data_IF_590052090668
#
_entry.id   IF_590052090668
#
_cell.length_a   1.000
_cell.length_b   1.000
_cell.length_c   1.000
_cell.angle_alpha   90.00
_cell.angle_beta   90.00
_cell.angle_gamma   90.00
#
_symmetry.space_group_name_H-M   'P 1'
#
loop_
_entity.id
_entity.type
_entity.pdbx_description
1 polymer ?
#
# COMPACT_ATOMS: atom_id res chain seq x y z
N UNK A 1 -27.76 7.61 24.73
CA UNK A 1 -26.85 6.99 25.98
C UNK A 1 -25.79 6.23 26.20
N UNK A 2 -26.64 4.98 25.80
CA UNK A 2 -26.01 3.65 25.93
C UNK A 2 -25.00 3.27 24.83
N UNK A 3 -25.06 3.99 23.54
CA UNK A 3 -24.58 4.07 22.19
C UNK A 3 -23.02 4.78 22.56
N UNK A 4 -23.37 5.88 22.98
CA UNK A 4 -22.35 6.86 23.51
C UNK A 4 -21.24 5.83 24.27
N UNK A 5 -22.07 5.28 25.40
CA UNK A 5 -20.87 4.28 26.33
C UNK A 5 -19.88 3.46 25.42
N UNK A 6 -21.03 2.71 24.91
CA UNK A 6 -20.49 1.69 23.97
C UNK A 6 -19.11 1.92 22.75
N UNK A 7 -19.73 3.22 22.26
CA UNK A 7 -18.17 3.78 21.81
C UNK A 7 -17.11 4.18 22.55
N UNK A 8 -17.45 5.10 23.67
CA UNK A 8 -16.48 5.43 24.69
C UNK A 8 -15.53 4.05 25.34
N UNK A 9 -16.07 2.91 25.28
CA UNK A 9 -15.82 1.84 25.47
C UNK A 9 -14.53 1.38 24.48
N UNK A 10 -14.83 1.28 23.41
CA UNK A 10 -14.17 1.12 22.11
C UNK A 10 -12.97 1.72 21.77
N UNK A 11 -13.50 3.57 21.89
CA UNK A 11 -12.25 4.43 21.79
C UNK A 11 -11.13 3.93 22.81
N UNK A 12 -11.91 3.82 24.22
CA UNK A 12 -10.56 3.69 25.54
C UNK A 12 -9.39 2.83 25.07
N UNK A 13 -10.35 1.19 24.38
CA UNK A 13 -9.46 -0.01 24.26
C UNK A 13 -8.63 0.21 22.74
N UNK A 14 -9.32 0.67 21.89
CA UNK A 14 -8.41 1.44 20.44
C UNK A 14 -7.36 2.18 20.92
N UNK A 15 -7.35 3.43 21.96
CA UNK A 15 -6.09 4.11 22.39
C UNK A 15 -5.31 3.27 23.16
N UNK A 16 -5.45 2.40 23.88
CA UNK A 16 -4.68 1.88 24.82
C UNK A 16 -4.12 0.39 23.85
N UNK A 17 -5.01 0.06 23.07
CA UNK A 17 -3.59 -0.85 21.66
C UNK A 17 -2.99 -0.33 21.07
N UNK A 18 -2.85 0.85 20.79
CA UNK A 18 -2.61 2.40 19.94
C UNK A 18 -1.30 2.73 20.47
N UNK A 19 -1.25 2.48 22.29
CA UNK A 19 -0.20 2.40 22.47
C UNK A 19 0.70 1.46 22.57
N UNK A 20 0.11 0.27 23.35
CA UNK A 20 1.09 -1.05 23.28
C UNK A 20 1.91 -1.33 22.09
N UNK A 21 0.70 -1.39 20.82
CA UNK A 21 1.33 -1.91 19.12
C UNK A 21 2.42 -0.84 18.90
N UNK A 22 2.43 0.62 18.63
CA UNK A 22 2.74 1.55 18.61
C UNK A 22 4.65 1.37 19.10
N UNK A 23 4.29 1.28 20.25
CA UNK A 23 5.99 1.03 21.38
C UNK A 23 6.35 -0.42 21.12
N UNK A 24 5.38 -1.21 21.03
CA UNK A 24 6.56 -2.49 21.00
C UNK A 24 6.69 -2.25 19.72
N UNK A 25 6.30 -1.93 18.60
CA UNK A 25 7.23 -1.81 16.77
C UNK A 25 8.06 -0.47 17.00
N UNK A 26 7.50 0.35 18.05
CA UNK A 26 9.29 1.45 18.33
C UNK A 26 10.06 0.83 18.92
N UNK A 27 9.87 -0.16 19.78
CA UNK A 27 11.13 -0.57 20.45
C UNK A 27 11.89 -2.46 19.59
N UNK A 28 11.35 -2.55 18.79
CA UNK A 28 11.98 -3.41 17.41
C UNK A 28 12.69 -2.66 16.46
N UNK A 29 12.14 -1.21 15.57
CA UNK A 29 12.72 -0.44 14.60
C UNK A 29 13.19 0.67 15.08
N UNK A 30 13.23 0.89 16.30
CA UNK A 30 14.08 2.33 16.75
C UNK A 30 12.75 3.54 16.66
N UNK A 31 13.19 4.36 16.90
CA UNK A 31 12.30 6.10 16.52
C UNK A 31 12.79 6.61 15.79
N UNK A 32 13.82 6.17 14.86
CA UNK A 32 14.30 6.98 13.99
C UNK A 32 13.39 7.76 12.62
N UNK A 33 12.43 6.68 12.32
CA UNK A 33 11.58 7.02 11.84
C UNK A 33 10.09 6.39 12.63
N UNK A 34 9.05 6.77 12.24
CA UNK A 34 7.69 6.95 12.80
C UNK A 34 7.03 5.42 12.05
N UNK A 35 7.71 3.76 12.29
CA UNK A 35 7.36 2.71 11.80
C UNK A 35 6.45 2.03 12.76
N UNK A 36 6.59 2.78 14.46
CA UNK A 36 5.18 2.67 15.08
C UNK A 36 3.80 3.07 14.48
N UNK A 37 3.64 4.54 14.06
CA UNK A 37 2.81 5.35 13.75
C UNK A 37 2.13 4.37 12.40
N UNK A 38 3.49 4.43 11.61
CA UNK A 38 3.04 3.96 10.44
C UNK A 38 1.93 2.37 10.48
N UNK A 39 2.75 1.62 10.67
CA UNK A 39 2.06 0.11 11.47
C UNK A 39 0.76 0.72 12.12
N UNK A 40 0.51 1.20 12.58
CA UNK A 40 -1.09 1.00 13.59
C UNK A 40 -2.03 1.69 12.58
N UNK A 41 -1.49 2.51 11.70
CA UNK A 41 -2.28 3.27 10.54
C UNK A 41 -2.88 2.22 9.50
N UNK A 42 -1.85 1.73 9.20
CA UNK A 42 -2.00 0.65 7.89
C UNK A 42 -2.59 -0.74 8.51
N UNK A 43 -2.41 -1.21 9.81
CA UNK A 43 -2.94 -2.24 9.98
C UNK A 43 -4.71 -1.84 10.48
N UNK A 44 -4.66 -1.22 11.14
CA UNK A 44 -6.06 -0.58 11.28
C UNK A 44 -6.65 0.22 10.06
N UNK A 45 -6.25 0.28 9.43
CA UNK A 45 -7.08 0.73 8.02
C UNK A 45 -7.52 -0.36 6.98
N UNK A 46 -6.43 -1.83 7.16
CA UNK A 46 -6.71 -2.82 6.62
C UNK A 46 -8.25 -3.67 7.46
N UNK A 47 -7.95 -3.69 8.76
CA UNK A 47 -8.97 -4.03 9.47
C UNK A 47 -10.45 -3.31 9.10
N UNK A 48 -10.52 -1.66 9.24
CA UNK A 48 -11.24 -1.25 8.80
C UNK A 48 -12.14 -1.32 7.41
N UNK A 49 -11.22 -1.76 6.41
CA UNK A 49 -11.46 -2.44 4.89
C UNK A 49 -12.70 -3.84 5.51
N UNK A 50 -11.89 -4.69 5.71
CA UNK A 50 -12.46 -5.85 6.14
C UNK A 50 -13.31 -5.97 7.36
N UNK A 51 -13.84 -5.51 8.19
CA UNK A 51 -14.56 -5.12 8.92
C UNK A 51 -15.58 -4.72 8.57
N UNK A 52 -15.97 -3.37 8.05
CA UNK A 52 -16.70 -2.58 6.85
C UNK A 52 -17.38 -3.51 5.95
N UNK A 53 -16.95 -4.26 4.99
CA UNK A 53 -17.60 -5.49 4.34
C UNK A 53 -18.21 -6.51 5.45
N UNK A 54 -17.54 -6.98 6.69
CA UNK A 54 -17.88 -7.97 7.32
C UNK A 54 -19.21 -7.56 8.32
N UNK A 55 -19.70 -6.65 8.89
CA UNK A 55 -20.30 -5.88 9.45
C UNK A 55 -21.87 -5.40 9.08
N UNK A 56 -21.42 -4.79 7.70
CA UNK A 56 -22.52 -4.11 7.02
C UNK A 56 -22.77 -4.76 6.04
N UNK A 57 -22.63 -5.70 5.63
CA UNK A 57 -22.82 -6.68 4.12
C UNK A 57 -23.50 -7.82 4.83
N UNK A 58 -22.78 -8.94 5.66
CA UNK A 58 -22.98 -10.07 5.81
C UNK A 58 -22.98 -10.41 7.49
N UNK A 59 -23.14 -9.73 8.42
CA UNK A 59 -23.59 -10.28 9.88
C UNK A 59 -23.78 -8.86 10.66
N UNK A 60 -24.98 -8.24 9.99
CA UNK A 60 -25.60 -6.79 11.03
C UNK A 60 -25.85 -6.40 11.68
N UNK A 61 -24.72 -6.42 12.65
CA UNK A 61 -24.91 -6.59 14.19
C UNK A 61 -25.92 -4.80 14.86
N UNK A 62 -25.64 -4.69 15.83
CA UNK A 62 -26.59 -3.17 16.06
C UNK A 62 -25.66 -2.38 15.75
N UNK A 63 -26.62 -1.29 15.50
CA UNK A 63 -25.82 -0.08 14.80
C UNK A 63 -24.34 0.00 16.13
N UNK A 64 -24.66 0.50 17.45
CA UNK A 64 -24.34 0.70 18.44
C UNK A 64 -22.62 -0.01 18.64
N UNK A 65 -22.95 -1.60 18.56
CA UNK A 65 -22.00 -2.25 18.23
C UNK A 65 -21.03 -1.98 17.16
N UNK A 66 -21.60 -1.91 15.73
CA UNK A 66 -20.61 -1.15 14.42
C UNK A 66 -19.84 0.07 15.06
N UNK A 67 -20.67 0.62 15.49
CA UNK A 67 -20.30 2.58 16.10
C UNK A 67 -19.11 1.97 17.07
N UNK A 68 -19.07 1.42 17.82
CA UNK A 68 -18.02 0.96 18.88
C UNK A 68 -16.56 0.46 18.36
N UNK A 69 -17.05 -0.57 17.24
CA UNK A 69 -16.06 -0.77 16.45
C UNK A 69 -15.04 -0.03 15.55
N UNK A 70 -15.75 0.30 14.57
CA UNK A 70 -15.00 1.31 13.58
C UNK A 70 -14.81 2.58 14.40
N UNK A 71 -16.03 3.26 14.32
CA UNK A 71 -15.43 4.83 15.30
C UNK A 71 -15.04 4.94 16.24
N UNK A 72 -15.02 4.00 17.21
CA UNK A 72 -14.48 4.39 18.65
C UNK A 72 -12.98 3.53 18.85
N UNK A 73 -13.23 1.82 18.20
CA UNK A 73 -11.75 1.25 18.56
C UNK A 73 -11.22 1.57 17.30
N UNK A 74 -11.25 1.27 16.04
CA UNK A 74 -10.44 1.75 15.23
C UNK A 74 -9.76 3.14 14.74
N UNK A 75 -10.82 3.86 14.74
CA UNK A 75 -10.85 5.55 15.22
C UNK A 75 -9.89 6.04 15.99
N UNK A 76 -10.09 5.31 17.28
CA UNK A 76 -8.53 5.59 18.32
C UNK A 76 -7.39 4.81 18.14
N UNK A 77 -7.85 3.51 17.46
CA UNK A 77 -6.06 2.78 17.18
C UNK A 77 -5.50 3.18 16.31
N UNK A 78 -6.13 4.29 15.06
CA UNK A 78 -5.13 4.72 14.39
C UNK A 78 -5.39 6.61 15.01
N UNK A 79 -4.08 6.91 13.87
CA UNK A 79 -4.16 8.42 14.16
C UNK A 79 -3.30 9.41 13.47
N UNK A 80 -4.05 10.12 12.85
CA UNK A 80 -3.48 11.28 11.16
C UNK A 80 -2.52 12.49 12.45
N UNK A 81 -3.04 12.46 13.17
CA UNK A 81 -2.12 13.61 14.39
C UNK A 81 -1.11 13.32 14.76
N UNK A 82 -1.09 12.10 15.12
CA UNK A 82 0.75 11.45 15.60
C UNK A 82 1.52 11.40 13.90
N UNK A 83 0.72 10.74 13.04
CA UNK A 83 1.39 11.24 11.85
C UNK A 83 1.88 12.65 11.18
N UNK A 84 0.75 13.79 11.35
CA UNK A 84 1.03 14.88 11.08
C UNK A 84 1.96 15.38 12.04
N UNK A 85 2.19 15.51 13.29
CA UNK A 85 3.15 15.70 13.89
C UNK A 85 4.61 15.31 13.89
N UNK A 86 4.77 14.04 13.72
CA UNK A 86 6.28 12.98 13.30
C UNK A 86 6.55 13.83 11.87
N UNK A 87 5.99 13.38 10.88
CA UNK A 87 6.42 14.48 9.25
C UNK A 87 6.59 15.97 10.01
N UNK A 88 6.03 16.70 10.57
CA UNK A 88 6.80 17.68 10.64
C UNK A 88 7.79 17.90 11.52
N UNK A 89 8.58 16.86 12.74
CA UNK A 89 9.51 16.83 13.57
C UNK A 89 10.78 16.69 12.24
N UNK A 90 9.93 15.85 11.68
CA UNK A 90 11.37 15.15 10.42
C UNK A 90 11.31 16.32 9.47
N UNK A 91 10.50 17.11 9.28
CA UNK A 91 11.13 18.21 8.25
C UNK A 91 12.11 19.01 9.23
N UNK A 92 11.26 19.79 10.43
CA UNK A 92 12.26 20.53 11.49
C UNK A 92 13.54 19.96 11.71
N UNK A 93 13.85 18.82 11.95
CA UNK A 93 15.26 18.21 11.98
C UNK A 93 16.02 18.77 10.78
N UNK A 94 15.31 18.65 9.47
CA UNK A 94 16.63 19.03 8.11
C UNK A 94 16.23 17.12 7.51
N UNK A 95 15.46 16.01 7.84
CA UNK A 95 15.10 14.77 7.57
C UNK A 95 13.70 15.27 6.21
N UNK A 96 14.38 15.91 5.49
CA UNK A 96 13.31 15.94 4.19
C UNK A 96 12.51 14.65 3.72
N UNK A 97 13.75 13.52 3.52
CA UNK A 97 13.89 12.58 2.13
C UNK A 97 12.86 11.56 3.20
N UNK A 98 12.86 11.75 5.05
CA UNK A 98 12.00 10.86 5.87
C UNK A 98 10.82 10.96 6.37
N UNK A 99 10.67 12.49 5.93
CA UNK A 99 9.07 13.10 5.71
C UNK A 99 8.23 12.74 4.49
N UNK A 100 9.09 13.09 3.44
CA UNK A 100 8.52 12.90 2.32
C UNK A 100 8.28 11.30 2.23
N UNK A 101 8.84 10.17 2.68
CA UNK A 101 8.80 8.62 2.58
C UNK A 101 7.31 8.45 3.74
N UNK A 102 7.48 9.30 4.83
CA UNK A 102 6.39 9.28 5.98
C UNK A 102 5.12 9.36 5.50
N UNK A 103 4.71 10.59 4.73
CA UNK A 103 3.30 11.00 4.35
C UNK A 103 3.20 10.14 2.94
N UNK A 104 4.05 9.60 2.21
CA UNK A 104 3.87 9.05 1.02
C UNK A 104 3.20 7.87 1.44
N UNK A 105 4.01 7.27 2.08
CA UNK A 105 4.01 5.56 2.70
C UNK A 105 2.82 5.60 3.48
N UNK A 106 2.56 6.35 4.17
CA UNK A 106 1.31 6.53 5.08
C UNK A 106 -0.62 6.59 4.33
N UNK A 107 -0.01 7.64 2.98
CA UNK A 107 -1.62 7.72 2.21
C UNK A 107 -1.56 6.55 1.79
N UNK A 108 -0.62 5.81 0.93
CA UNK A 108 -0.53 4.83 0.02
C UNK A 108 -0.83 3.47 0.42
N UNK A 109 -0.18 3.61 1.26
CA UNK A 109 -0.24 1.69 2.48
C UNK A 109 -1.68 2.20 3.00
N UNK A 110 -2.18 3.12 3.29
CA UNK A 110 -3.59 2.98 4.70
C UNK A 110 -4.56 2.77 3.47
N UNK A 111 -4.55 3.79 2.21
CA UNK A 111 -5.54 3.50 1.18
C UNK A 111 -5.57 2.21 0.36
N UNK A 112 -4.37 1.71 0.56
CA UNK A 112 -4.16 0.13 -0.13
C UNK A 112 -4.05 -1.19 0.91
N UNK A 113 -3.92 -0.48 1.77
CA UNK A 113 -5.19 -1.85 3.06
C UNK A 113 -6.10 -1.28 3.46
N UNK A 114 -6.92 -0.68 3.28
CA UNK A 114 -8.60 -0.40 3.62
C UNK A 114 -9.08 -1.43 2.04
N UNK A 115 -8.07 -1.47 0.45
CA UNK A 115 -8.62 -1.97 -0.41
C UNK A 115 -8.56 -2.95 -0.60
N UNK A 116 -7.32 -3.56 -0.04
CA UNK A 116 -6.87 -4.86 0.62
C UNK A 116 -7.88 -6.04 1.49
N UNK A 117 -8.19 -4.93 2.69
CA UNK A 117 -9.36 -5.75 3.17
C UNK A 117 -10.76 -5.38 2.87
N UNK A 118 -11.20 -4.69 2.24
CA UNK A 118 -12.37 -5.02 1.68
C UNK A 118 -12.13 -6.23 0.84
N UNK A 119 -11.55 -6.17 -0.29
CA UNK A 119 -11.17 -7.23 -1.26
C UNK A 119 -11.17 -8.64 -0.48
N UNK A 120 -10.71 -8.93 0.44
CA UNK A 120 -10.48 -10.07 1.17
C UNK A 120 -11.25 -10.66 1.96
N UNK A 121 -12.37 -9.73 2.66
CA UNK A 121 -13.50 -9.94 3.04
C UNK A 121 -14.38 -10.36 2.13
N UNK A 122 -14.58 -9.69 0.91
CA UNK A 122 -15.25 -10.24 -0.18
C UNK A 122 -15.10 -11.72 -0.56
N UNK A 123 -13.62 -12.03 -0.46
CA UNK A 123 -12.98 -13.47 -1.03
C UNK A 123 -13.62 -14.68 -0.17
N UNK A 124 -13.09 -14.28 1.23
CA UNK A 124 -13.41 -15.30 1.95
C UNK A 124 -14.65 -15.41 2.66
N UNK A 125 -15.89 -14.50 2.32
CA UNK A 125 -17.17 -14.79 2.86
C UNK A 125 -18.63 -14.78 1.77
N UNK A 126 -17.65 -14.56 0.61
CA UNK A 126 -18.51 -14.56 -0.60
C UNK A 126 -19.14 -16.40 -1.14
N UNK A 127 -17.67 -17.02 -1.20
CA UNK A 127 -17.80 -18.41 -2.24
C UNK A 127 -18.10 -18.82 -3.31
N UNK A 128 -18.78 -17.33 -4.11
CA UNK A 128 -19.37 -17.29 -5.28
C UNK A 128 -17.59 -16.38 -5.64
N UNK A 129 -17.40 -16.70 -7.29
CA UNK A 129 -16.07 -15.73 -7.65
C UNK A 129 -16.52 -14.40 -8.05
N UNK A 130 -15.74 -13.52 -7.46
CA UNK A 130 -15.47 -12.52 -6.63
C UNK A 130 -16.41 -11.79 -8.78
N UNK A 131 -17.11 -10.80 -8.95
CA UNK A 131 -17.31 -10.03 -9.29
C UNK A 131 -17.11 -8.87 -9.01
N UNK A 132 -15.90 -8.50 -8.86
CA UNK A 132 -15.06 -7.58 -9.04
C UNK A 132 -15.93 -6.55 -10.35
N UNK A 133 -16.20 -5.67 -10.27
CA UNK A 133 -16.49 -4.79 -11.49
C UNK A 133 -15.52 -4.55 -11.78
N UNK A 134 -15.73 -4.57 -13.86
CA UNK A 134 -14.89 -4.41 -14.59
C UNK A 134 -13.68 -3.40 -14.34
N UNK A 135 -13.94 -2.47 -13.64
CA UNK A 135 -12.83 -1.48 -13.33
C UNK A 135 -12.28 -1.81 -12.18
N UNK A 136 -12.43 -2.45 -11.07
CA UNK A 136 -11.50 -3.04 -10.13
C UNK A 136 -11.27 -4.16 -10.16
N UNK A 137 -11.27 -5.31 -11.08
CA UNK A 137 -10.65 -6.35 -11.79
C UNK A 137 -9.10 -5.43 -12.49
N UNK A 138 -9.42 -4.51 -13.45
CA UNK A 138 -8.64 -3.72 -13.99
C UNK A 138 -7.24 -3.11 -13.26
N UNK A 139 -7.99 -2.63 -12.21
CA UNK A 139 -6.97 -2.06 -11.00
C UNK A 139 -6.09 -2.87 -10.11
N UNK A 140 -6.81 -4.08 -9.58
CA UNK A 140 -6.26 -5.40 -9.10
C UNK A 140 -5.32 -5.93 -10.13
N UNK A 141 -5.54 -6.19 -11.41
CA UNK A 141 -4.35 -6.75 -12.33
C UNK A 141 -3.08 -5.58 -12.61
N UNK A 142 -3.69 -4.75 -12.58
CA UNK A 142 -2.53 -3.30 -12.72
C UNK A 142 -1.24 -3.48 -11.22
N UNK A 143 -2.22 -3.37 -10.25
CA UNK A 143 -1.60 -3.42 -9.05
C UNK A 143 -0.61 -4.56 -8.69
N UNK A 144 -1.24 -5.55 -9.32
CA UNK A 144 -0.24 -6.94 -9.01
C UNK A 144 0.71 -7.17 -10.36
N UNK A 145 0.31 -6.41 -10.94
CA UNK A 145 1.29 -5.86 -12.79
C UNK A 145 2.19 -5.28 -12.20
N UNK A 146 1.92 -4.34 -11.93
CA UNK A 146 3.30 -3.64 -10.87
C UNK A 146 4.37 -4.18 -9.66
N UNK A 147 3.58 -5.09 -8.93
CA UNK A 147 4.71 -6.24 -8.09
C UNK A 147 5.19 -7.35 -8.36
N UNK A 148 4.65 -7.54 -9.50
CA UNK A 148 5.77 -8.70 -10.10
C UNK A 148 6.60 -7.82 -10.88
N UNK A 149 6.71 -6.94 -11.57
CA UNK A 149 8.22 -6.15 -12.18
C UNK A 149 8.60 -5.66 -10.79
N UNK A 150 8.42 -4.78 -9.84
CA UNK A 150 8.96 -4.92 -8.67
C UNK A 150 9.79 -5.74 -8.34
N UNK A 151 9.60 -7.32 -8.22
CA UNK A 151 10.04 -8.56 -8.21
C UNK A 151 10.71 -9.07 -9.22
N UNK A 152 10.56 -8.84 -10.48
CA UNK A 152 11.12 -8.94 -11.52
C UNK A 152 12.50 -8.46 -11.73
N UNK A 153 12.50 -6.80 -11.22
CA UNK A 153 13.51 -6.01 -11.29
C UNK A 153 14.63 -6.13 -10.00
N UNK A 154 14.23 -6.36 -9.36
CA UNK A 154 15.15 -7.23 -7.93
C UNK A 154 15.39 -8.39 -8.64
N UNK A 155 15.01 -9.29 -9.09
CA UNK A 155 15.87 -10.42 -9.94
C UNK A 155 16.75 -10.13 -11.02
N UNK A 156 16.53 -9.36 -11.67
CA UNK A 156 17.54 -9.00 -12.76
C UNK A 156 19.22 -8.45 -11.95
N UNK A 157 18.55 -7.85 -10.97
CA UNK A 157 19.69 -6.95 -10.23
C UNK A 157 20.54 -8.13 -9.83
N UNK A 158 20.12 -9.19 -9.04
CA UNK A 158 20.50 -9.90 -8.24
C UNK A 158 21.10 -11.01 -9.04
N UNK A 159 20.36 -11.88 -10.11
CA UNK A 159 21.12 -12.20 -11.20
C UNK A 159 22.32 -11.85 -12.31
N UNK A 160 22.47 -10.46 -12.66
CA UNK A 160 22.88 -9.40 -13.02
C UNK A 160 24.48 -9.44 -11.97
N UNK A 161 23.89 -9.44 -10.38
CA UNK A 161 25.29 -9.85 -9.79
C UNK A 161 26.25 -10.81 -9.20
N UNK A 162 25.17 -11.63 -9.48
CA UNK A 162 25.56 -13.11 -8.87
C UNK A 162 26.80 -14.20 -10.73
N UNK A 163 26.20 -13.42 -11.75
CA UNK A 163 26.90 -13.47 -13.13
C UNK A 163 28.07 -12.55 -13.64
N UNK A 164 27.76 -11.88 -13.01
CA UNK A 164 28.69 -10.19 -13.62
C UNK A 164 28.24 -9.82 -14.80
N UNK A 165 27.24 -9.25 -15.18
CA UNK A 165 26.76 -9.07 -16.65
C UNK A 165 26.94 -7.79 -16.18
N UNK A 166 27.70 -7.13 -17.58
CA UNK A 166 27.99 -5.67 -17.62
C UNK A 166 27.29 -4.21 -17.71
N UNK A 167 27.41 -3.83 -17.00
CA UNK A 167 26.45 -2.13 -17.03
C UNK A 167 25.75 -1.47 -18.60
N UNK A 168 26.05 -2.09 -19.39
CA UNK A 168 25.13 -1.87 -20.59
C UNK A 168 24.05 -2.71 -20.59
N UNK A 169 24.34 -4.86 -20.24
CA UNK A 169 23.15 -5.26 -20.24
C UNK A 169 22.35 -5.20 -19.31
N UNK A 170 22.85 -4.80 -18.18
CA UNK A 170 21.80 -4.33 -17.09
C UNK A 170 20.87 -3.59 -17.61
N UNK A 171 21.42 -2.10 -17.77
CA UNK A 171 20.54 -1.13 -18.54
C UNK A 171 19.54 -1.22 -19.75
N UNK A 172 19.96 -2.16 -20.69
CA UNK A 172 18.93 -2.63 -21.97
C UNK A 172 17.78 -3.23 -21.22
N UNK A 173 18.08 -4.31 -20.45
CA UNK A 173 16.96 -5.04 -19.46
C UNK A 173 15.86 -4.71 -18.43
N UNK A 174 16.23 -3.17 -17.78
CA UNK A 174 15.78 -2.65 -17.07
C UNK A 174 14.84 -1.81 -17.82
N UNK A 175 15.24 -0.75 -18.99
CA UNK A 175 14.60 -0.11 -20.36
C UNK A 175 13.50 -0.52 -20.47
N UNK A 176 13.75 -2.02 -21.43
CA UNK A 176 13.17 -3.18 -21.80
C UNK A 176 11.60 -3.79 -20.97
N UNK A 177 12.81 -3.55 -19.73
CA UNK A 177 11.14 -4.11 -18.57
C UNK A 177 10.48 -3.46 -18.46
N UNK A 178 10.92 -1.14 -18.53
CA UNK A 178 9.88 -0.58 -18.19
C UNK A 178 9.11 -0.17 -19.70
N UNK A 179 9.35 -0.62 -20.72
CA UNK A 179 8.83 -0.61 -21.97
C UNK A 179 7.48 -1.53 -22.26
N UNK A 180 8.20 -2.57 -22.12
CA UNK A 180 7.23 -3.54 -21.72
C UNK A 180 5.85 -3.77 -20.98
N UNK A 181 6.67 -3.29 -19.68
CA UNK A 181 5.46 -3.34 -19.22
C UNK A 181 3.86 -1.60 -19.18
N UNK A 182 4.82 -0.07 -19.37
CA UNK A 182 4.27 0.57 -19.52
C UNK A 182 2.94 0.52 -21.02
N UNK A 183 3.63 -0.61 -22.07
CA UNK A 183 2.92 -0.64 -23.19
C UNK A 183 1.39 -1.71 -22.70
N UNK A 184 2.20 -2.96 -22.09
CA UNK A 184 0.98 -4.13 -21.98
C UNK A 184 -0.04 -3.66 -20.69
N UNK A 185 0.58 -2.90 -19.74
CA UNK A 185 -0.44 -2.12 -19.09
C UNK A 185 -1.55 -1.35 -19.88
N UNK A 186 -0.75 -0.60 -20.26
CA UNK A 186 -1.55 0.29 -21.01
C UNK A 186 -2.91 -0.13 -21.81
N UNK A 187 -2.23 -1.09 -22.81
CA UNK A 187 -3.12 -2.05 -23.77
C UNK A 187 -4.23 -2.81 -23.08
N UNK A 188 -3.99 -3.56 -22.08
CA UNK A 188 -4.65 -3.87 -21.09
C UNK A 188 -5.79 -3.03 -20.41
N UNK A 189 -5.33 -1.78 -19.98
CA UNK A 189 -6.33 -1.03 -19.20
C UNK A 189 -7.55 -0.35 -20.55
N UNK A 190 -6.97 0.01 -21.36
CA UNK A 190 -7.42 0.66 -22.41
C UNK A 190 -8.70 -0.63 -23.04
N UNK A 191 -8.27 -2.06 -22.95
CA UNK A 191 -9.51 -3.13 -23.46
C UNK A 191 -10.51 -3.17 -22.25
N UNK A 192 -9.46 -3.14 -20.84
CA UNK A 192 -10.62 -3.49 -19.83
C UNK A 192 -11.53 -2.19 -19.36
N UNK A 193 -10.98 -0.99 -19.43
CA UNK A 193 -12.10 -0.09 -18.92
C UNK A 193 -12.72 0.56 -20.39
N UNK A 194 -14.00 0.08 -20.81
CA UNK A 194 -14.76 0.65 -21.76
C UNK A 194 -15.45 1.82 -21.75
N UNK A 195 -15.44 2.49 -20.78
CA UNK A 195 -15.98 4.20 -20.64
C UNK A 195 -14.64 5.01 -20.70
N UNK A 196 -13.34 4.58 -21.36
CA UNK A 196 -12.40 5.20 -21.47
C UNK A 196 -13.26 5.90 -23.06
N UNK A 197 -13.00 7.52 -23.46
CA UNK A 197 -13.08 7.67 -24.83
C UNK A 197 -11.91 7.21 -25.59
N UNK A 198 -12.01 7.42 -26.59
CA UNK A 198 -11.13 6.86 -27.62
C UNK A 198 -10.07 8.10 -28.16
N UNK A 199 -10.25 9.27 -27.23
CA UNK A 199 -9.18 10.23 -27.57
C UNK A 199 -7.70 9.89 -27.06
N UNK A 200 -7.07 10.54 -27.83
CA UNK A 200 -5.93 10.25 -27.89
C UNK A 200 -4.73 10.73 -26.48
N UNK A 201 -5.57 11.96 -25.85
CA UNK A 201 -4.94 12.50 -24.58
C UNK A 201 -5.54 11.84 -23.57
N UNK A 202 -6.37 11.21 -23.44
CA UNK A 202 -6.60 9.68 -22.31
C UNK A 202 -5.65 8.61 -22.81
N UNK A 203 -5.40 7.78 -23.47
CA UNK A 203 -4.51 6.83 -23.52
C UNK A 203 -3.21 7.75 -23.63
N UNK A 204 -2.50 8.66 -23.83
CA UNK A 204 -1.71 9.08 -23.21
C UNK A 204 -1.23 9.94 -22.35
N UNK A 205 -1.95 9.77 -21.55
CA UNK A 205 -2.46 10.15 -20.00
C UNK A 205 -1.91 8.47 -19.20
N UNK A 206 -2.87 7.94 -19.47
CA UNK A 206 -2.85 6.75 -18.87
C UNK A 206 -1.46 5.60 -19.26
N UNK A 207 -1.34 5.95 -20.39
CA UNK A 207 0.55 5.26 -20.85
C UNK A 207 1.68 6.38 -19.97
N UNK A 208 1.53 7.71 -19.81
CA UNK A 208 2.35 8.51 -18.68
C UNK A 208 2.77 7.97 -17.65
N UNK A 209 1.21 7.70 -17.18
CA UNK A 209 1.16 7.42 -15.51
C UNK A 209 1.37 6.00 -15.63
N UNK A 210 1.50 4.99 -16.04
CA UNK A 210 1.82 3.80 -15.94
C UNK A 210 3.17 3.33 -16.43
N UNK A 211 4.02 4.31 -17.16
CA UNK A 211 5.69 4.54 -17.19
C UNK A 211 6.11 5.10 -16.05
N UNK A 212 5.55 6.54 -15.17
CA UNK A 212 5.69 7.16 -14.08
C UNK A 212 5.76 5.51 -12.94
N UNK A 213 4.71 4.92 -12.82
CA UNK A 213 4.58 3.74 -11.74
C UNK A 213 5.47 2.68 -12.02
N UNK A 214 5.74 2.31 -13.00
CA UNK A 214 6.34 1.29 -13.76
C UNK A 214 8.06 1.44 -13.55
N UNK A 215 8.62 2.62 -13.69
CA UNK A 215 9.78 3.57 -13.67
C UNK A 215 9.78 3.12 -12.21
N UNK A 216 9.23 4.09 -11.53
CA UNK A 216 9.35 4.12 -10.10
C UNK A 216 9.73 3.10 -9.40
N UNK A 217 9.05 1.73 -9.32
CA UNK A 217 8.82 0.23 -8.78
C UNK A 217 10.10 -0.32 -9.04
N UNK A 218 10.65 -0.11 -10.67
CA UNK A 218 11.69 -0.48 -11.24
C UNK A 218 12.64 0.37 -10.67
N UNK A 219 12.94 1.13 -10.46
CA UNK A 219 14.07 2.73 -10.27
C UNK A 219 14.06 1.84 -8.24
N UNK A 220 13.04 1.52 -7.62
CA UNK A 220 13.08 1.15 -6.45
C UNK A 220 13.57 -0.16 -5.89
N UNK A 221 13.01 -1.25 -7.11
CA UNK A 221 13.06 -2.44 -6.87
C UNK A 221 15.01 -2.46 -7.14
N UNK A 222 15.24 -1.69 -8.00
CA UNK A 222 17.28 -1.88 -8.12
C UNK A 222 17.79 -1.62 -7.24
N UNK A 223 17.31 -0.77 -6.59
CA UNK A 223 18.25 0.08 -5.41
C UNK A 223 18.17 -0.69 -4.08
N UNK A 224 16.84 -1.31 -3.86
CA UNK A 224 16.51 -2.81 -3.13
C UNK A 224 17.43 -3.63 -3.25
N UNK A 225 17.40 -4.25 -4.47
CA UNK A 225 18.61 -5.20 -5.34
C UNK A 225 20.29 -5.27 -4.63
N UNK A 226 20.25 -3.85 -5.26
CA UNK A 226 21.60 -3.50 -4.94
C UNK A 226 22.04 -3.50 -3.23
N UNK A 227 21.42 -2.98 -2.65
CA UNK A 227 21.69 -3.10 -1.35
C UNK A 227 21.29 -4.61 -0.97
N UNK A 228 20.45 -5.36 -1.11
CA UNK A 228 20.89 -7.12 -0.89
C UNK A 228 21.87 -7.36 -1.27
N UNK A 229 22.40 -7.19 -2.76
CA UNK A 229 23.40 -7.68 -3.15
C UNK A 229 24.92 -7.50 -2.41
N UNK A 230 25.02 -6.01 -2.29
CA UNK A 230 26.62 -5.40 -1.34
C UNK A 230 26.02 -6.02 0.10
N UNK A 231 25.30 -6.57 0.52
CA UNK A 231 25.10 -7.10 2.51
C UNK A 231 24.92 -8.22 2.61
N UNK A 232 25.01 -9.05 1.04
CA UNK A 232 24.76 -10.45 1.57
C UNK A 232 25.84 -11.28 0.82
N UNK A 233 26.14 -10.99 -0.87
CA UNK A 233 25.94 -11.52 -1.69
C UNK A 233 27.80 -10.90 -1.84
N UNK A 234 28.20 -9.81 -1.70
CA UNK A 234 29.83 -9.59 -2.21
C UNK A 234 30.44 -10.00 -1.07
N UNK A 235 31.40 -10.96 -0.96
CA UNK A 235 32.77 -11.52 -0.72
C UNK A 235 33.45 -10.56 0.52
#
# INVERSE_FOLDING_TARGET
MHQLLVIALGGSLGAISRFWVANSIYGVFGREFPHGTLFINVSGSFLMGFLTELLLQRFPIAVEYRAAILVGFLGAYTTFSSFALETYFLIDQGAYFKALANAFLSVVLCVGAVWIGLVWARTFFDGSQISLTTHEQAYVTLVMGWACVFALAIGISLVATLTGWPSNVQRVAHVTLLGLTTVIATLWMTFKLTSMDSELGELFTLFSLNGLFAGSAIWTATQLGNWICKQYLSP
#
